data_IF_554864437952
#
_entry.id   IF_554864437952
#
_cell.length_a   1.000
_cell.length_b   1.000
_cell.length_c   1.000
_cell.angle_alpha   90.00
_cell.angle_beta   90.00
_cell.angle_gamma   90.00
#
_symmetry.space_group_name_H-M   'P 1'
#
loop_
_entity.id
_entity.type
_entity.pdbx_description
1 polymer ?
#
# COMPACT_ATOMS: atom_id res chain seq x y z
N UNK A 1 2.06 -12.97 -38.51
CA UNK A 1 1.92 -11.70 -37.27
C UNK A 1 1.53 -11.52 -36.42
N UNK A 2 0.16 -11.88 -36.15
CA UNK A 2 -0.89 -11.61 -34.93
C UNK A 2 -0.39 -12.65 -33.86
N UNK A 3 0.21 -13.63 -33.93
CA UNK A 3 0.60 -14.53 -32.81
C UNK A 3 1.66 -14.24 -31.87
N UNK A 4 2.27 -13.40 -32.57
CA UNK A 4 3.93 -13.15 -31.78
C UNK A 4 3.40 -12.35 -31.09
N UNK A 5 2.62 -11.02 -31.11
CA UNK A 5 2.20 -10.02 -30.03
C UNK A 5 1.24 -10.62 -29.09
N UNK A 6 0.54 -11.75 -29.25
CA UNK A 6 0.00 -12.21 -28.48
C UNK A 6 0.80 -13.29 -27.17
N UNK A 7 1.60 -13.57 -27.32
CA UNK A 7 2.65 -14.57 -26.31
C UNK A 7 3.31 -13.39 -25.79
N UNK A 8 4.30 -12.22 -26.01
CA UNK A 8 4.82 -11.27 -25.92
C UNK A 8 4.11 -10.61 -24.92
N UNK A 9 2.90 -10.34 -24.81
CA UNK A 9 1.90 -10.21 -23.98
C UNK A 9 1.54 -10.82 -22.69
N UNK A 10 1.43 -11.82 -22.91
CA UNK A 10 1.42 -13.21 -22.17
C UNK A 10 2.57 -13.11 -21.21
N UNK A 11 3.58 -13.13 -21.41
CA UNK A 11 4.91 -13.14 -20.79
C UNK A 11 5.13 -11.92 -20.02
N UNK A 12 4.60 -10.86 -20.44
CA UNK A 12 4.87 -9.69 -19.58
C UNK A 12 3.39 -9.66 -18.40
N UNK A 13 2.92 -10.14 -18.74
CA UNK A 13 1.45 -10.28 -17.88
C UNK A 13 2.07 -11.20 -17.10
N UNK A 14 2.68 -12.24 -17.33
CA UNK A 14 3.18 -13.16 -16.33
C UNK A 14 4.25 -12.84 -15.08
N UNK A 15 5.08 -12.40 -15.84
CA UNK A 15 6.29 -11.49 -15.19
C UNK A 15 6.10 -10.57 -13.94
N UNK A 16 5.06 -9.87 -14.43
CA UNK A 16 4.29 -9.19 -13.47
C UNK A 16 3.99 -9.49 -12.29
N UNK A 17 3.31 -10.87 -12.08
CA UNK A 17 2.88 -12.05 -11.36
C UNK A 17 4.27 -12.35 -10.51
N UNK A 18 5.37 -12.64 -11.13
CA UNK A 18 6.18 -13.48 -10.84
C UNK A 18 7.05 -12.07 -9.60
N UNK A 19 6.76 -11.40 -9.88
CA UNK A 19 7.35 -9.94 -9.28
C UNK A 19 6.24 -9.30 -8.09
N UNK A 20 6.74 -8.87 -6.89
CA UNK A 20 5.76 -7.96 -5.88
C UNK A 20 5.48 -6.61 -7.13
N UNK A 21 4.27 -6.31 -6.59
CA UNK A 21 3.95 -4.87 -7.14
C UNK A 21 4.14 -3.87 -6.38
N UNK A 22 4.45 -2.32 -7.40
CA UNK A 22 4.86 -1.54 -6.23
C UNK A 22 3.54 -0.21 -6.95
N UNK A 23 3.01 -0.08 -5.97
CA UNK A 23 1.92 1.36 -6.28
C UNK A 23 2.48 2.63 -5.81
N UNK A 24 2.26 3.55 -6.70
CA UNK A 24 2.69 5.32 -6.13
C UNK A 24 1.37 5.91 -5.54
N UNK A 25 1.47 6.61 -4.85
CA UNK A 25 0.40 7.41 -4.26
C UNK A 25 -0.26 8.12 -5.23
N UNK A 26 -1.52 8.05 -5.91
CA UNK A 26 -2.09 8.52 -6.69
C UNK A 26 -3.57 9.86 -6.57
N UNK A 27 -3.57 9.28 -5.25
CA UNK A 27 -4.78 10.47 -4.41
C UNK A 27 -3.83 11.48 -3.58
N UNK A 28 -4.01 12.83 -4.07
CA UNK A 28 -2.96 13.51 -3.40
C UNK A 28 -3.77 14.81 -2.46
N UNK A 29 -5.04 14.74 -3.11
CA UNK A 29 -6.09 15.66 -2.08
C UNK A 29 -6.97 14.83 -1.36
N UNK A 30 -7.39 15.57 -0.47
CA UNK A 30 -8.83 14.79 0.16
C UNK A 30 -9.49 15.29 -0.44
N UNK A 31 -9.81 16.02 -0.35
CA UNK A 31 -11.23 16.83 -1.64
C UNK A 31 -11.93 15.57 -3.08
N UNK A 32 -10.86 14.84 -2.93
CA UNK A 32 -11.14 13.93 -3.91
C UNK A 32 -11.78 12.16 -3.30
N UNK A 33 -11.18 12.43 -1.88
CA UNK A 33 -11.58 10.86 -1.06
C UNK A 33 -12.83 10.86 -1.00
N UNK A 34 -13.51 10.19 -0.93
CA UNK A 34 -14.82 10.00 -0.49
C UNK A 34 -15.78 10.27 0.28
N UNK A 35 -16.79 10.90 0.86
CA UNK A 35 -16.89 11.13 2.38
C UNK A 35 -17.03 10.05 3.30
N UNK A 36 -18.17 9.19 2.24
CA UNK A 36 -18.46 7.76 3.41
C UNK A 36 -16.82 7.21 3.57
N UNK A 37 -15.85 7.74 3.32
CA UNK A 37 -14.70 6.98 3.97
C UNK A 37 -14.15 8.30 4.96
N UNK A 38 -13.71 9.34 4.53
CA UNK A 38 -12.84 10.18 5.05
C UNK A 38 -13.49 10.73 6.54
N UNK A 39 -15.15 10.44 6.67
CA UNK A 39 -15.78 10.99 7.64
C UNK A 39 -15.52 9.49 8.92
N UNK A 40 -14.78 8.74 8.31
CA UNK A 40 -14.29 7.49 9.53
C UNK A 40 -12.73 7.63 9.74
N UNK A 41 -11.95 8.86 8.92
CA UNK A 41 -10.41 9.30 9.54
C UNK A 41 -9.93 8.61 11.21
N UNK A 42 -11.02 8.88 11.99
CA UNK A 42 -10.45 9.01 13.91
C UNK A 42 -10.33 7.27 13.53
N UNK A 43 -10.91 6.16 12.47
CA UNK A 43 -11.20 4.97 13.25
C UNK A 43 -9.77 4.42 12.48
N UNK A 44 -8.89 5.19 12.04
CA UNK A 44 -7.60 4.66 11.12
C UNK A 44 -6.68 4.55 11.89
N UNK A 45 -6.02 3.83 12.88
CA UNK A 45 -4.49 3.83 13.01
C UNK A 45 -4.87 3.86 14.66
N UNK A 46 -6.02 3.17 15.10
CA UNK A 46 -6.70 3.07 16.06
C UNK A 46 -5.86 1.75 17.75
N UNK A 47 -5.04 0.75 16.65
CA UNK A 47 -4.30 -0.18 17.13
C UNK A 47 -2.89 -0.29 16.50
N UNK A 48 -1.90 -1.07 17.41
CA UNK A 48 -0.89 -1.45 16.48
C UNK A 48 -0.94 -2.70 16.08
N UNK A 49 -1.68 -3.08 15.49
CA UNK A 49 -2.18 -4.28 14.51
C UNK A 49 -1.55 -4.48 13.00
N UNK A 50 -0.91 -5.14 12.81
CA UNK A 50 -0.64 -4.61 11.26
C UNK A 50 -1.48 -5.26 10.06
N UNK A 51 -2.37 -6.22 10.99
CA UNK A 51 -3.71 -6.46 10.14
C UNK A 51 -4.71 -5.09 9.54
N UNK A 52 -4.93 -4.54 8.52
CA UNK A 52 -5.37 -3.66 8.01
C UNK A 52 -7.23 -3.52 8.96
N UNK A 53 -7.71 -2.63 9.63
CA UNK A 53 -9.08 -2.55 9.84
C UNK A 53 -9.63 -2.22 8.56
N UNK A 54 -10.86 -2.19 8.46
CA UNK A 54 -11.87 -1.97 7.39
C UNK A 54 -11.65 -0.35 6.95
N UNK A 55 -11.39 0.52 8.10
CA UNK A 55 -11.57 1.73 7.46
C UNK A 55 -10.11 2.16 6.82
N UNK A 56 -8.55 1.56 7.72
CA UNK A 56 -7.48 1.59 6.49
C UNK A 56 -7.38 1.09 5.53
N UNK A 57 -7.72 -0.04 5.52
CA UNK A 57 -7.76 -0.74 3.96
C UNK A 57 -8.99 -0.39 2.78
N UNK A 58 -9.68 0.12 3.26
CA UNK A 58 -10.27 0.82 2.11
C UNK A 58 -10.04 2.17 1.94
N UNK A 59 -9.11 2.76 2.92
CA UNK A 59 -8.66 4.31 2.85
C UNK A 59 -7.53 4.10 1.78
N UNK A 60 -6.57 3.19 1.78
CA UNK A 60 -5.10 2.62 0.91
C UNK A 60 -5.74 1.89 -0.06
N UNK A 61 -6.65 1.32 -0.10
CA UNK A 61 -7.02 1.07 -1.46
C UNK A 61 -7.49 2.13 -2.43
N UNK A 62 -7.91 3.27 -1.66
CA UNK A 62 -8.53 4.11 -2.43
C UNK A 62 -7.00 5.48 -2.84
N UNK A 63 -6.44 5.52 -2.14
CA UNK A 63 -4.95 6.49 -2.07
C UNK A 63 -4.09 6.34 -3.53
N UNK A 64 -4.18 4.77 -3.46
CA UNK A 64 -3.15 4.07 -4.27
C UNK A 64 -3.98 3.73 -5.69
N UNK A 65 -4.81 3.84 -5.96
CA UNK A 65 -6.57 3.32 -7.01
C UNK A 65 -6.19 2.15 -7.33
N UNK A 66 -6.58 1.04 -6.35
CA UNK A 66 -6.37 -0.37 -6.03
C UNK A 66 -7.52 -0.62 -6.72
N UNK A 67 -7.42 -1.57 -7.45
CA UNK A 67 -8.79 -2.32 -8.67
C UNK A 67 -9.19 -3.41 -7.26
N UNK A 68 -10.36 -3.22 -7.00
CA UNK A 68 -10.84 -4.17 -5.61
C UNK A 68 -10.89 -5.38 -6.23
N UNK A 69 -11.18 -5.91 -7.90
CA UNK A 69 -11.15 -6.84 -8.32
C UNK A 69 -9.78 -7.78 -8.50
N UNK A 70 -8.76 -6.95 -8.21
CA UNK A 70 -7.40 -7.62 -8.32
C UNK A 70 -6.68 -7.71 -7.19
N UNK A 71 -7.19 -6.65 -6.23
CA UNK A 71 -6.58 -6.60 -4.55
C UNK A 71 -7.03 -5.86 -3.52
N UNK A 72 -7.31 -6.18 -2.30
CA UNK A 72 -8.32 -5.89 -1.37
C UNK A 72 -7.26 -5.65 -0.30
N UNK A 73 -6.81 -4.68 0.16
CA UNK A 73 -6.28 -4.59 1.88
C UNK A 73 -6.81 -4.59 2.94
N UNK A 74 -7.96 -4.66 2.98
CA UNK A 74 -8.87 -4.84 4.38
C UNK A 74 -8.73 -6.35 4.75
N UNK A 75 -8.37 -6.68 6.15
CA UNK A 75 -8.17 -7.66 6.64
C UNK A 75 -6.58 -8.10 6.22
N UNK A 76 -5.76 -7.25 5.22
CA UNK A 76 -4.36 -8.12 4.65
C UNK A 76 -3.28 -7.47 5.72
N UNK A 77 -2.53 -7.98 6.13
CA UNK A 77 -1.28 -7.81 7.16
C UNK A 77 -0.15 -7.22 6.64
N UNK A 78 -0.08 -6.21 6.87
CA UNK A 78 0.65 -4.47 5.86
C UNK A 78 1.47 -4.03 7.00
N UNK A 79 3.05 -4.40 6.61
CA UNK A 79 4.20 -3.42 7.08
C UNK A 79 4.08 -1.82 6.98
N UNK A 80 4.30 -1.26 7.75
CA UNK A 80 4.49 0.08 7.64
C UNK A 80 6.48 0.31 8.42
N UNK A 81 6.81 1.09 6.87
CA UNK A 81 8.60 1.11 7.12
C UNK A 81 8.55 2.48 7.92
N UNK A 82 8.09 2.28 8.75
CA UNK A 82 8.06 3.77 9.90
C UNK A 82 6.74 3.15 11.11
N UNK A 83 5.90 3.84 11.51
CA UNK A 83 4.55 3.22 12.07
C UNK A 83 3.19 3.27 11.17
N UNK A 84 2.54 2.46 11.71
CA UNK A 84 0.97 2.30 11.22
C UNK A 84 0.74 3.95 12.24
N UNK A 85 0.62 3.82 13.41
CA UNK A 85 0.39 4.62 14.40
C UNK A 85 0.78 6.09 13.95
N UNK A 86 2.13 6.34 13.62
CA UNK A 86 2.73 7.49 12.82
C UNK A 86 2.06 7.92 11.70
N UNK A 87 1.87 7.39 10.78
CA UNK A 87 1.14 7.14 9.17
C UNK A 87 -0.15 7.76 9.43
N UNK A 88 -0.93 7.30 10.52
CA UNK A 88 -2.52 7.34 10.38
C UNK A 88 -3.02 8.92 11.20
N UNK A 89 -1.78 8.77 12.51
CA UNK A 89 -1.77 10.46 12.90
C UNK A 89 -1.79 11.32 11.38
N UNK A 90 -0.32 11.27 10.85
CA UNK A 90 -0.10 12.44 9.92
C UNK A 90 -1.60 12.47 9.04
N UNK A 91 -1.81 11.64 8.81
CA UNK A 91 -3.24 11.23 7.92
C UNK A 91 -4.40 12.34 8.46
N UNK A 92 -4.80 12.54 9.67
CA UNK A 92 -5.36 13.13 10.37
C UNK A 92 -5.40 14.17 10.45
N UNK A 93 -3.93 14.85 11.10
CA UNK A 93 -3.69 15.85 10.93
C UNK A 93 -3.85 16.67 9.64
N UNK A 94 -2.88 16.19 8.72
CA UNK A 94 -2.80 16.66 7.32
C UNK A 94 -4.44 17.13 6.81
N UNK A 95 -5.42 16.27 7.29
CA UNK A 95 -6.92 16.24 7.04
C UNK A 95 -7.14 17.55 7.69
N UNK A 96 -7.14 17.99 8.81
CA UNK A 96 -7.72 19.13 9.31
C UNK A 96 -6.97 20.33 9.52
N UNK A 97 -5.49 20.04 8.83
CA UNK A 97 -4.83 21.11 8.40
C UNK A 97 -4.75 21.97 6.92
N UNK A 98 -6.23 20.93 6.03
CA UNK A 98 -6.33 20.92 4.72
C UNK A 98 -5.39 21.07 3.68
N UNK A 99 -4.33 20.07 4.10
CA UNK A 99 -3.19 19.59 3.17
C UNK A 99 -3.31 18.80 1.97
N UNK A 100 -2.54 18.04 1.79
CA UNK A 100 -2.46 16.53 0.60
C UNK A 100 -2.37 15.33 1.98
N UNK A 101 -2.38 14.40 0.92
CA UNK A 101 -2.22 13.56 1.87
C UNK A 101 -0.63 13.25 2.13
N UNK A 102 -0.65 11.99 2.73
CA UNK A 102 0.70 11.34 3.32
C UNK A 102 1.77 11.32 2.19
N UNK A 103 2.51 12.68 2.24
CA UNK A 103 3.41 12.07 0.60
C UNK A 103 4.76 11.79 0.54
N UNK A 104 5.57 11.15 -0.20
CA UNK A 104 6.06 9.84 -0.20
C UNK A 104 5.76 8.29 0.08
N UNK A 105 4.52 8.72 -0.18
CA UNK A 105 3.74 6.80 0.21
C UNK A 105 3.85 5.86 -0.85
N UNK A 106 4.21 4.99 -0.61
CA UNK A 106 4.82 3.61 -2.02
C UNK A 106 3.92 2.22 -1.23
N UNK A 107 3.22 2.09 -1.98
CA UNK A 107 2.99 1.01 -1.83
C UNK A 107 3.54 -1.10 -2.12
N UNK A 108 3.98 -1.52 -1.71
CA UNK A 108 4.36 -2.84 -2.25
C UNK A 108 3.62 -4.20 -2.14
N UNK A 109 3.46 -4.84 -2.79
CA UNK A 109 2.17 -5.93 -2.62
C UNK A 109 3.22 -7.06 -2.94
N UNK A 110 3.31 -7.98 -1.89
CA UNK A 110 4.44 -9.18 -1.51
C UNK A 110 3.77 -10.00 -2.81
N UNK A 111 4.18 -10.69 -3.47
CA UNK A 111 3.90 -12.38 -4.39
C UNK A 111 4.61 -13.32 -2.79
N UNK A 112 4.63 -14.15 -3.11
CA UNK A 112 4.72 -15.43 -1.85
C UNK A 112 5.59 -15.55 -1.61
N UNK A 113 6.97 -15.54 -2.21
CA UNK A 113 8.01 -15.51 -2.15
C UNK A 113 8.64 -14.16 -0.55
N UNK A 114 8.32 -13.32 -1.07
CA UNK A 114 8.54 -11.74 -0.18
C UNK A 114 7.69 -11.78 0.89
N UNK A 115 6.30 -12.27 0.66
CA UNK A 115 5.43 -12.48 1.83
C UNK A 115 6.52 -13.47 2.68
N UNK A 116 6.91 -14.55 2.38
CA UNK A 116 7.59 -15.45 3.79
C UNK A 116 8.79 -14.81 4.18
N UNK A 117 9.27 -14.37 3.20
CA UNK A 117 11.11 -13.66 3.52
C UNK A 117 10.57 -12.06 4.59
N UNK A 118 9.77 -11.92 4.43
CA UNK A 118 9.16 -10.50 4.73
C UNK A 118 8.18 -11.21 6.44
N UNK A 119 8.10 -12.58 7.05
CA UNK A 119 7.45 -12.56 8.21
C UNK A 119 6.17 -12.92 8.02
N UNK A 120 5.78 -12.86 6.75
CA UNK A 120 3.95 -12.97 6.27
C UNK A 120 3.16 -11.74 6.15
N UNK A 121 4.21 -10.48 5.85
CA UNK A 121 3.63 -9.77 5.73
C UNK A 121 2.66 -9.79 4.11
N UNK A 122 1.41 -9.06 3.80
CA UNK A 122 0.95 -9.29 2.25
C UNK A 122 1.67 -7.87 1.71
N UNK A 123 1.79 -7.42 2.27
CA UNK A 123 2.11 -5.82 1.29
C UNK A 123 2.88 -4.54 2.93
N UNK A 124 4.12 -3.92 2.08
CA UNK A 124 4.21 -2.87 2.85
C UNK A 124 3.96 -1.49 2.66
N UNK A 125 3.98 -0.45 3.35
CA UNK A 125 3.88 0.75 3.03
C UNK A 125 5.16 1.64 3.40
N UNK A 126 6.00 2.16 2.37
CA UNK A 126 7.06 3.17 2.76
C UNK A 126 6.13 4.69 2.41
N UNK A 127 6.63 5.71 3.26
CA UNK A 127 6.04 6.92 3.64
C UNK A 127 7.01 8.07 4.21
N UNK A 128 7.13 9.12 3.47
CA UNK A 128 8.12 10.47 4.03
C UNK A 128 9.69 9.83 3.31
N UNK A 129 9.65 8.70 2.28
CA UNK A 129 10.50 8.62 1.58
C UNK A 129 10.60 9.10 0.09
N UNK A 130 11.50 9.88 -0.13
CA UNK A 130 11.76 11.02 -1.43
C UNK A 130 12.92 9.88 -2.27
N UNK A 131 13.15 8.45 -2.10
CA UNK A 131 13.18 7.71 -3.16
C UNK A 131 12.62 6.29 -2.90
N UNK A 132 12.11 5.83 -4.47
CA UNK A 132 11.36 4.29 -4.52
C UNK A 132 12.77 3.40 -3.94
N UNK A 133 12.27 2.49 -2.90
CA UNK A 133 13.28 1.87 -2.36
C UNK A 133 12.98 0.32 -3.60
N UNK A 134 14.28 -0.53 -3.60
CA UNK A 134 13.92 -1.83 -3.91
C UNK A 134 13.12 -2.51 -3.15
N UNK A 135 12.58 -3.35 -3.44
CA UNK A 135 11.94 -4.40 -3.12
C UNK A 135 12.18 -5.24 -2.00
N UNK A 136 13.83 -5.80 -2.15
CA UNK A 136 14.60 -6.47 -1.66
C UNK A 136 14.62 -5.85 -0.07
N UNK A 137 15.05 -4.67 -0.25
CA UNK A 137 15.84 -3.55 0.99
C UNK A 137 14.13 -3.55 1.56
N UNK A 138 12.92 -3.47 1.48
CA UNK A 138 11.45 -3.28 1.89
C UNK A 138 11.52 -4.37 2.62
N UNK A 139 11.21 -5.62 2.04
CA UNK A 139 11.21 -7.34 2.83
C UNK A 139 11.93 -7.40 3.92
N UNK A 140 13.43 -6.99 3.63
CA UNK A 140 14.48 -6.86 4.89
C UNK A 140 14.43 -6.24 6.12
N UNK A 141 13.66 -4.79 5.84
CA UNK A 141 12.92 -4.24 6.75
C UNK A 141 12.32 -4.48 7.35
N UNK A 142 11.51 -4.87 6.76
CA UNK A 142 9.82 -5.98 8.06
C UNK A 142 10.86 -7.15 8.69
N UNK A 143 11.42 -7.74 7.79
CA UNK A 143 11.74 -9.15 7.92
C UNK A 143 12.71 -8.56 9.96
N UNK A 144 13.09 -7.61 9.95
CA UNK A 144 14.23 -7.20 11.50
C UNK A 144 13.24 -6.84 12.56
N UNK A 145 11.67 -6.27 12.04
CA UNK A 145 10.91 -5.74 12.87
C UNK A 145 10.42 -7.01 13.42
N UNK A 146 10.55 -8.25 13.57
CA UNK A 146 10.35 -9.13 13.82
C UNK A 146 11.38 -9.97 14.20
#
# INVERSE_FOLDING_TARGET
MKQLLSVTLFIIIFSMKIFGQIYELQVHNFAEIPTELINHIEKMGVDTSSILNEYEGRYLNFIFKIDPQDLNLVGKRVGFIGSKIDYFKDTRERFYENTTTVGGSVLYIFNAAQKEESGGYDAAIVYWSKFLLPVDKVVKKLKKQH
#
